data_IF_386564561024
#
_entry.id   IF_386564561024
#
_cell.length_a   1.000
_cell.length_b   1.000
_cell.length_c   1.000
_cell.angle_alpha   90.00
_cell.angle_beta   90.00
_cell.angle_gamma   90.00
#
_symmetry.space_group_name_H-M   'P 1'
#
loop_
_entity.id
_entity.type
_entity.pdbx_description
1 polymer ?
#
# COMPACT_ATOMS: atom_id res chain seq x y z
N UNK A 1 38.41 44.79 27.52
CA UNK A 1 37.50 44.75 26.24
C UNK A 1 36.90 43.40 26.82
N UNK A 2 35.35 43.97 26.60
CA UNK A 2 34.19 42.94 26.26
C UNK A 2 34.39 42.49 25.06
N UNK A 3 34.12 40.96 25.03
CA UNK A 3 34.21 40.26 24.15
C UNK A 3 33.31 40.21 22.62
N UNK A 4 33.99 40.43 21.56
CA UNK A 4 32.93 40.99 20.59
C UNK A 4 31.70 40.09 20.39
N UNK A 5 30.42 39.94 20.21
CA UNK A 5 29.32 39.51 20.00
C UNK A 5 29.58 38.10 18.41
N UNK A 6 29.80 36.77 19.34
CA UNK A 6 29.71 35.77 18.39
C UNK A 6 28.28 35.80 17.44
N UNK A 7 28.84 36.43 16.50
CA UNK A 7 27.23 36.71 15.68
C UNK A 7 26.85 37.65 14.43
N UNK A 8 27.78 38.52 14.30
CA UNK A 8 27.63 39.92 13.65
C UNK A 8 27.44 39.48 11.89
N UNK A 9 26.12 39.04 11.72
CA UNK A 9 25.78 38.60 10.42
C UNK A 9 25.53 39.81 9.29
N UNK A 10 25.55 40.07 7.80
CA UNK A 10 25.38 41.09 7.20
C UNK A 10 24.09 40.74 7.20
N UNK A 11 23.32 42.20 7.21
CA UNK A 11 21.55 42.40 7.04
C UNK A 11 21.20 41.96 5.13
N UNK A 12 20.41 40.52 5.47
CA UNK A 12 19.76 40.24 4.53
C UNK A 12 18.78 38.87 4.55
N UNK A 13 18.19 38.93 3.94
CA UNK A 13 17.23 37.45 4.36
C UNK A 13 17.95 36.55 3.81
N UNK A 14 17.85 35.29 4.97
CA UNK A 14 18.19 34.53 5.13
C UNK A 14 17.43 33.27 4.94
N UNK A 15 16.87 32.12 3.91
CA UNK A 15 16.12 31.39 3.93
C UNK A 15 17.14 30.32 3.57
N UNK A 16 16.88 29.27 4.88
CA UNK A 16 16.92 28.03 5.19
C UNK A 16 15.54 27.03 4.64
N UNK A 17 15.86 26.33 3.85
CA UNK A 17 15.02 25.21 3.02
C UNK A 17 15.28 23.93 3.82
N UNK A 18 14.58 23.45 4.83
CA UNK A 18 14.38 22.61 5.30
C UNK A 18 13.36 21.21 4.77
N UNK A 19 14.35 20.35 4.51
CA UNK A 19 14.03 18.96 3.33
C UNK A 19 13.49 18.28 3.98
N UNK A 20 13.30 18.41 5.44
CA UNK A 20 13.08 17.32 6.49
C UNK A 20 12.13 17.31 7.77
N UNK A 21 11.39 18.44 6.70
CA UNK A 21 9.85 19.23 7.51
C UNK A 21 8.96 17.61 7.55
N UNK A 22 8.88 17.11 8.83
CA UNK A 22 7.93 15.77 9.50
C UNK A 22 6.88 16.62 8.80
N UNK A 23 5.72 16.10 7.90
CA UNK A 23 4.24 16.77 8.57
C UNK A 23 3.91 16.56 9.96
N UNK A 24 3.96 18.14 10.45
CA UNK A 24 3.98 18.92 11.78
C UNK A 24 3.54 17.57 12.57
N UNK A 25 4.55 16.85 13.19
CA UNK A 25 4.56 16.26 14.34
C UNK A 25 3.84 14.63 14.01
N UNK A 26 3.52 13.92 13.13
CA UNK A 26 2.89 12.67 12.42
C UNK A 26 4.28 11.98 11.91
N UNK A 27 4.43 10.96 12.11
CA UNK A 27 5.18 9.61 12.38
C UNK A 27 5.54 9.62 10.63
N UNK A 28 6.85 9.41 10.18
CA UNK A 28 7.08 8.91 8.76
C UNK A 28 6.44 7.75 8.03
N UNK A 29 5.98 7.98 6.84
CA UNK A 29 4.90 6.80 6.08
C UNK A 29 6.02 6.51 5.42
N UNK A 30 6.70 5.17 5.90
CA UNK A 30 7.90 4.37 5.32
C UNK A 30 7.09 3.43 5.17
N UNK A 31 7.30 2.90 3.89
CA UNK A 31 7.05 1.58 3.25
C UNK A 31 8.47 0.39 3.35
N UNK A 32 7.82 -0.86 3.52
CA UNK A 32 8.93 -2.45 3.09
C UNK A 32 8.27 -2.71 1.95
N UNK A 33 8.68 -2.67 0.95
CA UNK A 33 8.21 -3.60 -0.50
C UNK A 33 9.13 -4.98 -0.51
N UNK A 34 8.27 -6.01 -0.33
CA UNK A 34 8.61 -7.49 -0.80
C UNK A 34 8.50 -8.23 -1.80
N UNK A 35 9.08 -8.51 -3.12
CA UNK A 35 9.43 -9.13 -4.26
C UNK A 35 9.15 -10.72 -3.41
N UNK A 36 7.95 -11.16 -4.17
CA UNK A 36 7.65 -12.92 -3.71
C UNK A 36 7.96 -13.47 -5.51
N UNK A 37 8.86 -14.65 -5.39
CA UNK A 37 9.01 -14.79 -7.07
C UNK A 37 9.18 -16.39 -7.00
N UNK A 38 8.51 -17.38 -8.19
CA UNK A 38 8.82 -18.54 -8.52
C UNK A 38 10.44 -18.52 -9.25
N UNK A 39 11.03 -17.93 -8.95
CA UNK A 39 12.59 -18.30 -8.91
C UNK A 39 13.30 -19.36 -8.54
N UNK A 40 13.77 -20.14 -9.16
CA UNK A 40 14.70 -21.69 -8.53
C UNK A 40 15.68 -21.13 -7.34
N UNK A 41 16.11 -20.30 -6.79
CA UNK A 41 16.73 -20.43 -6.07
C UNK A 41 16.00 -20.28 -4.91
N UNK A 42 16.49 -21.56 -3.58
CA UNK A 42 16.22 -21.60 -2.19
C UNK A 42 16.17 -20.50 -1.81
N UNK A 43 15.11 -20.15 -0.70
CA UNK A 43 15.04 -18.77 0.11
C UNK A 43 14.81 -19.25 1.95
N UNK A 44 15.32 -18.99 2.64
CA UNK A 44 15.15 -19.28 4.16
C UNK A 44 13.85 -18.00 4.86
N UNK A 45 14.82 -17.09 4.41
CA UNK A 45 14.43 -15.34 4.87
C UNK A 45 14.74 -14.31 3.51
N UNK A 46 13.41 -13.51 4.16
CA UNK A 46 13.89 -12.56 2.87
C UNK A 46 15.69 -11.63 2.93
N UNK A 47 16.30 -11.00 1.59
CA UNK A 47 16.82 -10.84 1.47
C UNK A 47 16.73 -9.29 0.70
N UNK A 48 17.76 -8.00 1.38
CA UNK A 48 17.56 -7.06 0.33
C UNK A 48 17.98 -6.83 -0.76
N UNK A 49 17.18 -6.21 -1.72
CA UNK A 49 17.86 -5.85 -3.04
C UNK A 49 17.90 -4.34 -3.44
N UNK A 50 19.04 -4.25 -3.58
CA UNK A 50 19.39 -2.59 -4.44
C UNK A 50 19.09 -2.37 -5.91
N UNK A 51 19.79 -3.39 -6.56
CA UNK A 51 19.90 -3.24 -8.28
C UNK A 51 19.91 -4.44 -8.73
N UNK A 52 19.81 -4.71 -10.19
CA UNK A 52 19.50 -5.60 -11.01
C UNK A 52 20.62 -6.57 -11.28
N UNK A 53 21.96 -5.67 -10.74
CA UNK A 53 23.12 -6.41 -10.23
C UNK A 53 23.49 -7.38 -8.76
N UNK A 54 22.92 -6.75 -8.17
CA UNK A 54 22.41 -7.02 -6.68
C UNK A 54 21.71 -8.26 -6.66
N UNK A 55 20.50 -8.42 -7.13
CA UNK A 55 19.65 -9.57 -7.61
C UNK A 55 20.12 -10.82 -8.28
N UNK A 56 21.28 -10.16 -9.64
CA UNK A 56 22.05 -11.09 -10.13
C UNK A 56 22.92 -11.97 -9.26
N UNK A 57 23.61 -11.39 -8.30
CA UNK A 57 24.40 -12.31 -7.33
C UNK A 57 23.68 -12.73 -6.32
N UNK A 58 22.45 -12.37 -5.97
CA UNK A 58 21.92 -13.07 -4.25
C UNK A 58 21.21 -14.11 -5.07
N UNK A 59 20.31 -13.99 -6.27
CA UNK A 59 19.58 -15.13 -6.80
C UNK A 59 20.02 -15.45 -7.90
N UNK A 60 20.21 -14.85 -9.51
CA UNK A 60 20.55 -14.92 -10.51
C UNK A 60 20.89 -14.34 -11.21
N UNK A 61 21.30 -14.11 -12.10
CA UNK A 61 21.59 -13.30 -13.94
C UNK A 61 20.12 -13.62 -14.29
N UNK A 62 19.14 -11.97 -14.66
CA UNK A 62 18.31 -12.36 -15.71
C UNK A 62 16.90 -12.81 -14.06
N UNK A 63 16.95 -13.23 -13.25
CA UNK A 63 15.87 -13.50 -12.20
C UNK A 63 15.15 -12.68 -12.41
N UNK A 64 13.22 -12.83 -11.88
CA UNK A 64 12.06 -12.25 -11.97
C UNK A 64 12.62 -10.94 -10.57
N UNK A 65 13.27 -11.56 -9.58
CA UNK A 65 14.14 -10.54 -8.93
C UNK A 65 14.52 -9.17 -9.42
N UNK A 66 15.10 -9.41 -10.45
CA UNK A 66 16.13 -8.23 -11.31
C UNK A 66 15.23 -7.67 -11.80
N UNK A 67 14.18 -8.24 -12.74
CA UNK A 67 13.47 -7.38 -13.11
C UNK A 67 12.63 -6.77 -12.40
N UNK A 68 12.09 -6.74 -11.35
CA UNK A 68 11.20 -6.50 -10.39
C UNK A 68 11.83 -5.23 -9.79
N UNK A 69 13.46 -5.46 -9.17
CA UNK A 69 13.84 -4.42 -8.56
C UNK A 69 14.62 -3.33 -9.84
N UNK A 70 14.61 -3.61 -10.76
CA UNK A 70 15.14 -2.41 -12.24
C UNK A 70 14.04 -2.10 -12.05
N UNK A 71 12.90 -2.25 -12.29
CA UNK A 71 11.49 -1.75 -12.66
C UNK A 71 11.07 -0.63 -11.81
N UNK A 72 10.77 -1.20 -10.26
CA UNK A 72 11.13 -0.65 -8.83
C UNK A 72 12.13 0.88 -8.79
N UNK A 73 13.05 0.76 -8.81
CA UNK A 73 13.83 2.10 -9.38
C UNK A 73 13.81 2.86 -9.48
N UNK A 74 13.74 2.79 -11.07
CA UNK A 74 12.99 3.40 -12.10
C UNK A 74 11.99 4.02 -11.84
N UNK A 75 10.66 3.71 -11.10
CA UNK A 75 9.79 4.28 -10.43
C UNK A 75 10.01 5.40 -9.48
N UNK A 76 10.50 4.01 -8.19
CA UNK A 76 10.99 5.15 -6.77
C UNK A 76 12.18 5.01 -6.63
N UNK A 77 13.32 5.66 -6.72
CA UNK A 77 14.85 5.85 -6.51
C UNK A 77 15.20 5.25 -5.07
N UNK A 78 13.98 5.54 -3.96
CA UNK A 78 14.13 5.28 -2.58
C UNK A 78 13.25 3.89 -2.32
N UNK A 79 12.86 3.04 -3.18
CA UNK A 79 12.00 2.09 -2.90
C UNK A 79 13.24 1.00 -1.11
N UNK A 80 12.74 1.11 -0.40
CA UNK A 80 12.96 -0.25 0.14
C UNK A 80 13.03 -1.35 0.20
N UNK A 81 13.38 -2.57 -0.85
CA UNK A 81 12.81 -4.12 -1.72
C UNK A 81 13.46 -4.78 -1.06
N UNK A 82 12.89 -5.91 -0.47
CA UNK A 82 13.40 -7.42 -0.12
C UNK A 82 12.83 -7.97 -1.12
N UNK A 83 13.54 -8.92 -1.61
CA UNK A 83 13.14 -10.53 -2.41
C UNK A 83 13.02 -11.88 -1.03
N UNK A 84 12.00 -12.80 -1.89
CA UNK A 84 12.33 -14.16 -1.00
C UNK A 84 11.71 -14.72 -2.33
N UNK A 85 11.90 -15.97 -2.34
CA UNK A 85 11.64 -17.22 -3.60
C UNK A 85 10.24 -17.41 -2.84
N UNK A 86 9.66 -17.84 -3.75
CA UNK A 86 8.43 -19.50 -3.05
C UNK A 86 9.06 -20.35 -2.91
N UNK A 87 9.04 -21.14 -1.77
CA UNK A 87 9.11 -22.13 -1.16
C UNK A 87 8.24 -23.31 -1.96
N UNK A 88 8.98 -24.39 -2.31
CA UNK A 88 9.01 -25.81 -2.93
C UNK A 88 9.13 -26.74 -2.02
N UNK A 89 7.98 -27.41 -2.08
CA UNK A 89 7.74 -29.10 -1.16
C UNK A 89 8.41 -29.65 -1.97
N UNK A 90 9.65 -30.66 -1.52
CA UNK A 90 10.09 -31.50 -2.28
C UNK A 90 10.00 -33.13 -2.28
N UNK A 91 9.23 -32.92 -0.98
CA UNK A 91 9.38 -34.41 -0.15
C UNK A 91 8.86 -35.74 -0.99
N UNK A 92 8.12 -35.17 -2.06
CA UNK A 92 8.48 -36.15 -4.01
C UNK A 92 8.94 -35.57 -4.61
N UNK A 93 9.82 -36.02 -4.99
CA UNK A 93 10.80 -35.07 -6.09
C UNK A 93 10.29 -35.34 -7.43
N UNK A 94 9.34 -36.03 -7.62
CA UNK A 94 8.95 -35.97 -8.72
C UNK A 94 7.59 -35.48 -9.13
N UNK A 95 6.99 -34.74 -7.81
CA UNK A 95 5.75 -33.95 -7.93
C UNK A 95 6.02 -32.43 -7.19
N UNK A 96 7.00 -31.91 -7.06
CA UNK A 96 7.59 -31.03 -6.71
C UNK A 96 5.85 -30.16 -6.86
N UNK A 97 5.26 -29.29 -5.80
CA UNK A 97 4.79 -27.81 -6.05
C UNK A 97 4.84 -26.81 -4.94
N UNK A 98 4.49 -25.85 -5.44
CA UNK A 98 4.51 -24.63 -4.53
C UNK A 98 4.12 -24.68 -3.39
N UNK A 99 5.17 -24.39 -2.25
CA UNK A 99 3.89 -23.87 -1.05
C UNK A 99 4.11 -22.71 -0.41
N UNK A 100 2.62 -22.28 -0.56
CA UNK A 100 2.95 -20.79 -0.18
C UNK A 100 2.70 -20.90 1.12
N UNK A 101 2.20 -21.47 1.62
CA UNK A 101 2.13 -21.66 3.42
C UNK A 101 3.48 -21.49 3.93
N UNK A 102 4.57 -22.06 3.41
CA UNK A 102 5.89 -22.03 3.98
C UNK A 102 6.41 -20.69 3.90
N UNK A 103 5.91 -19.97 3.13
CA UNK A 103 6.80 -18.91 2.49
C UNK A 103 6.21 -17.55 3.03
N UNK A 104 4.65 -17.82 3.46
CA UNK A 104 3.44 -16.63 4.33
C UNK A 104 4.07 -17.06 5.66
N UNK A 105 4.19 -17.97 6.05
CA UNK A 105 5.20 -18.08 7.72
C UNK A 105 6.17 -17.41 7.63
N UNK A 106 7.19 -17.57 6.96
CA UNK A 106 8.42 -16.91 6.98
C UNK A 106 8.43 -15.40 7.11
N UNK A 107 7.47 -15.08 6.60
CA UNK A 107 7.19 -13.35 6.07
C UNK A 107 6.58 -13.12 7.19
N UNK A 108 5.70 -13.22 7.53
CA UNK A 108 4.33 -13.16 8.20
C UNK A 108 4.91 -11.92 9.88
N UNK A 109 5.78 -12.49 10.54
CA UNK A 109 6.68 -11.96 11.78
C UNK A 109 7.08 -10.71 11.01
N UNK A 110 7.57 -10.33 9.94
CA UNK A 110 8.81 -9.13 9.09
C UNK A 110 8.31 -7.96 8.79
N UNK A 111 7.29 -7.88 8.70
CA UNK A 111 5.95 -6.81 8.73
C UNK A 111 6.51 -5.98 7.36
N UNK A 112 6.74 -6.65 6.22
CA UNK A 112 7.24 -6.11 4.93
C UNK A 112 5.04 -5.23 4.58
N UNK A 113 5.47 -3.63 4.13
CA UNK A 113 4.15 -3.51 3.55
C UNK A 113 3.14 -3.47 3.09
N UNK A 114 3.98 -4.02 1.66
CA UNK A 114 3.73 -4.07 0.32
C UNK A 114 4.58 -5.23 -0.38
N UNK A 115 3.70 -5.97 -0.64
CA UNK A 115 3.86 -7.65 -0.76
C UNK A 115 3.78 -7.60 -2.73
N UNK A 116 4.49 -8.13 -3.76
CA UNK A 116 4.43 -8.02 -4.98
C UNK A 116 4.94 -9.46 -5.64
N UNK A 117 4.05 -9.85 -6.45
CA UNK A 117 4.21 -11.17 -7.25
C UNK A 117 4.93 -11.03 -8.15
N UNK A 118 5.46 -11.54 -8.82
CA UNK A 118 5.65 -11.87 -10.44
C UNK A 118 5.17 -12.27 -11.08
N UNK A 119 3.72 -13.11 -10.81
CA UNK A 119 2.97 -13.41 -11.59
C UNK A 119 1.55 -13.97 -10.79
N UNK A 120 0.19 -14.20 -11.35
CA UNK A 120 -0.85 -14.12 -10.72
C UNK A 120 -0.90 -15.53 -9.83
N UNK A 121 -1.30 -15.59 -8.65
CA UNK A 121 -0.93 -17.20 -7.98
C UNK A 121 -2.04 -18.11 -8.85
N UNK A 122 -2.64 -19.40 -8.87
CA UNK A 122 -3.15 -20.10 -8.80
C UNK A 122 -4.31 -19.92 -8.16
N UNK A 123 -5.58 -20.17 -9.06
CA UNK A 123 -6.91 -19.73 -8.12
C UNK A 123 -7.36 -21.10 -7.50
N UNK A 124 -7.94 -20.56 -6.35
CA UNK A 124 -8.60 -21.58 -5.46
C UNK A 124 -7.04 -21.31 -4.30
N UNK A 125 -6.44 -22.67 -3.72
CA UNK A 125 -5.94 -22.41 -2.71
C UNK A 125 -4.91 -21.34 -2.22
N UNK A 126 -4.03 -21.27 -2.89
CA UNK A 126 -2.69 -20.04 -3.23
C UNK A 126 -3.97 -18.99 -3.28
N UNK A 127 -4.65 -18.56 -3.60
CA UNK A 127 -5.57 -17.23 -3.40
C UNK A 127 -6.27 -17.18 -2.19
N UNK A 128 -6.29 -18.28 -1.37
CA UNK A 128 -6.99 -18.23 -0.03
C UNK A 128 -6.01 -17.95 0.64
N UNK A 129 -5.07 -18.86 0.59
CA UNK A 129 -3.45 -18.36 1.53
C UNK A 129 -3.11 -17.14 1.56
N UNK A 130 -3.06 -16.49 0.22
CA UNK A 130 -2.83 -15.04 0.20
C UNK A 130 -3.44 -14.12 0.83
N UNK A 131 -5.01 -14.13 0.72
CA UNK A 131 -6.30 -13.50 1.58
C UNK A 131 -6.06 -13.56 2.83
N UNK A 132 -5.94 -15.03 3.57
CA UNK A 132 -5.40 -15.39 4.84
C UNK A 132 -4.50 -14.49 5.65
N UNK A 133 -3.31 -14.76 5.02
CA UNK A 133 -1.95 -13.47 5.13
C UNK A 133 -2.65 -12.73 5.53
N UNK A 134 -3.35 -11.96 4.62
CA UNK A 134 -3.06 -10.35 4.71
C UNK A 134 -4.61 -10.00 6.07
N UNK A 135 -5.20 -10.77 5.77
CA UNK A 135 -6.37 -11.29 7.13
C UNK A 135 -5.81 -10.85 8.60
N UNK A 136 -4.65 -12.24 8.63
CA UNK A 136 -3.78 -12.12 9.63
C UNK A 136 -2.94 -10.98 10.16
N UNK A 137 -2.08 -10.84 9.01
CA UNK A 137 -0.87 -9.65 9.43
C UNK A 137 -1.57 -9.03 9.49
N UNK A 138 -2.74 -8.18 9.22
CA UNK A 138 -3.56 -6.69 8.98
C UNK A 138 -4.55 -6.34 10.32
N UNK A 139 -5.27 -8.03 11.29
CA UNK A 139 -5.74 -7.73 12.52
C UNK A 139 -5.44 -6.83 13.58
N UNK A 140 -6.11 -7.00 14.60
CA UNK A 140 -6.07 -5.89 15.60
C UNK A 140 -4.91 -5.97 16.09
N UNK A 141 -4.46 -7.70 16.71
CA UNK A 141 -3.49 -8.06 17.40
C UNK A 141 -2.13 -7.87 16.55
N UNK A 142 -1.87 -8.82 15.58
CA UNK A 142 -0.48 -8.76 14.53
C UNK A 142 -0.27 -7.19 14.01
N UNK A 143 -1.06 -6.42 14.02
CA UNK A 143 -0.71 -5.17 13.37
C UNK A 143 0.01 -4.91 12.43
N UNK A 144 0.40 -5.73 11.31
CA UNK A 144 1.41 -5.64 10.20
C UNK A 144 0.31 -5.45 8.70
N UNK A 145 -0.05 -4.77 8.84
CA UNK A 145 -0.63 -4.80 7.40
C UNK A 145 0.32 -4.35 6.09
N UNK A 146 -0.50 -5.25 5.22
CA UNK A 146 0.24 -5.50 3.93
C UNK A 146 -0.74 -5.28 2.77
N UNK A 147 -0.36 -4.92 1.55
CA UNK A 147 -1.19 -4.47 0.68
C UNK A 147 -0.63 -5.70 -0.67
N UNK A 148 -1.01 -6.31 -1.02
CA UNK A 148 -0.68 -7.69 -2.29
C UNK A 148 -0.85 -6.87 -4.02
N UNK A 149 0.16 -6.87 -4.43
CA UNK A 149 0.14 -6.57 -6.03
C UNK A 149 -0.08 -7.82 -6.57
N UNK A 150 -1.01 -8.11 -7.80
CA UNK A 150 -0.70 -9.10 -8.18
C UNK A 150 -0.94 -8.34 -10.04
N UNK A 151 0.47 -8.93 -10.81
CA UNK A 151 0.75 -8.38 -11.79
C UNK A 151 -0.15 -9.12 -13.06
N UNK A 152 -0.94 -8.69 -14.03
CA UNK A 152 -2.14 -8.93 -15.20
C UNK A 152 -1.30 -8.06 -16.42
N UNK A 153 -1.11 -9.48 -17.39
CA UNK A 153 -1.08 -8.46 -19.47
C UNK A 153 -2.61 -8.73 -20.01
N UNK A 154 -3.38 -9.47 -19.13
CA UNK A 154 -4.49 -9.19 -20.42
C UNK A 154 -5.70 -9.35 -19.64
N UNK A 155 -6.28 -8.34 -19.75
CA UNK A 155 -7.37 -7.41 -18.74
C UNK A 155 -8.81 -8.39 -18.50
N UNK A 156 -9.27 -9.08 -19.37
CA UNK A 156 -10.01 -9.91 -19.29
C UNK A 156 -9.82 -10.84 -18.22
N UNK A 157 -8.69 -11.31 -18.36
CA UNK A 157 -7.70 -12.32 -16.97
C UNK A 157 -7.77 -11.73 -16.04
N UNK A 158 -7.81 -10.77 -15.75
CA UNK A 158 -7.43 -9.65 -14.80
C UNK A 158 -8.62 -10.06 -14.06
N UNK A 159 -9.94 -9.02 -14.88
CA UNK A 159 -11.01 -9.19 -14.47
C UNK A 159 -11.42 -10.70 -14.25
N UNK A 160 -11.44 -11.57 -14.42
CA UNK A 160 -11.96 -13.15 -14.24
C UNK A 160 -11.22 -13.14 -12.86
N UNK A 161 -10.37 -12.46 -12.57
CA UNK A 161 -9.21 -13.60 -11.22
C UNK A 161 -9.97 -12.23 -10.08
N UNK A 162 -10.07 -10.94 -10.33
CA UNK A 162 -10.90 -9.83 -9.20
C UNK A 162 -12.19 -9.91 -9.00
N UNK A 163 -12.65 -10.99 -9.91
CA UNK A 163 -14.49 -11.40 -9.17
C UNK A 163 -13.82 -12.82 -8.52
N UNK A 164 -13.38 -13.10 -7.98
CA UNK A 164 -12.76 -14.26 -6.99
C UNK A 164 -13.57 -13.89 -5.91
N UNK A 165 -14.44 -14.69 -5.14
CA UNK A 165 -14.86 -14.47 -4.18
C UNK A 165 -13.86 -14.05 -3.16
N UNK A 166 -13.10 -14.62 -2.50
CA UNK A 166 -12.07 -14.49 -1.66
C UNK A 166 -11.67 -12.90 -1.76
N UNK A 167 -11.28 -12.75 -3.48
CA UNK A 167 -10.53 -11.64 -3.84
C UNK A 167 -11.48 -10.03 -4.33
N UNK A 168 -12.67 -10.44 -4.46
CA UNK A 168 -13.81 -9.42 -4.75
C UNK A 168 -13.88 -8.46 -3.48
N UNK A 169 -13.54 -9.22 -2.46
CA UNK A 169 -14.37 -8.09 -1.04
C UNK A 169 -12.96 -7.33 -0.39
N UNK A 170 -11.95 -7.66 -0.85
CA UNK A 170 -10.27 -7.34 -0.47
C UNK A 170 -10.13 -5.81 -0.77
N UNK A 171 -10.10 -4.90 0.23
CA UNK A 171 -9.40 -3.49 0.20
C UNK A 171 -8.01 -3.62 -0.26
N UNK A 172 -6.96 -4.44 0.46
CA UNK A 172 -5.81 -5.23 0.45
C UNK A 172 -5.03 -5.45 -1.13
N UNK A 173 -5.96 -5.75 -2.07
CA UNK A 173 -5.24 -6.71 -2.74
C UNK A 173 -5.60 -5.36 -4.50
N UNK A 174 -4.28 -5.43 -4.62
CA UNK A 174 -4.35 -4.39 -6.29
C UNK A 174 -4.35 -5.22 -7.31
N UNK A 175 -5.22 -5.57 -7.90
CA UNK A 175 -4.98 -6.57 -9.82
C UNK A 175 -4.31 -5.44 -10.20
N UNK A 176 -3.16 -5.15 -10.81
CA UNK A 176 -2.70 -4.83 -11.48
C UNK A 176 -2.60 -4.86 -13.05
N UNK A 177 -3.20 -4.21 -14.01
CA UNK A 177 -3.33 -4.82 -15.98
C UNK A 177 -2.60 -3.56 -16.10
N UNK A 178 -1.75 -4.18 -17.14
CA UNK A 178 -1.07 -3.16 -18.36
C UNK A 178 -1.19 -4.34 -19.92
N UNK A 179 -2.83 -3.94 -20.18
CA UNK A 179 -2.67 -4.76 -21.57
C UNK A 179 -2.04 -4.86 -22.30
N UNK A 180 -1.49 -6.09 -22.96
CA UNK A 180 -0.50 -6.57 -24.17
C UNK A 180 1.21 -6.70 -23.78
N UNK A 181 1.36 -6.05 -22.16
CA UNK A 181 2.48 -6.01 -22.17
C UNK A 181 2.87 -7.50 -21.25
N UNK A 182 2.97 -8.94 -22.20
CA UNK A 182 2.75 -9.77 -22.28
C UNK A 182 4.98 -10.19 -21.97
N UNK A 183 5.18 -10.90 -20.80
CA UNK A 183 6.90 -11.14 -20.92
C UNK A 183 6.76 -10.16 -19.65
N UNK A 184 6.23 -8.90 -19.04
CA UNK A 184 6.38 -7.39 -17.88
C UNK A 184 5.63 -8.07 -16.71
N UNK A 185 4.90 -8.74 -16.48
CA UNK A 185 4.50 -8.91 -15.63
C UNK A 185 5.42 -8.75 -13.76
N UNK A 186 6.78 -9.03 -14.02
CA UNK A 186 7.55 -8.78 -12.67
C UNK A 186 7.96 -7.49 -12.60
N UNK A 187 8.21 -6.65 -14.27
CA UNK A 187 8.26 -5.49 -14.08
C UNK A 187 7.21 -4.63 -13.59
N UNK A 188 5.65 -4.97 -13.71
CA UNK A 188 4.31 -4.30 -13.71
C UNK A 188 4.69 -4.23 -12.15
N UNK A 189 4.62 -5.63 -11.32
CA UNK A 189 4.80 -5.58 -9.92
C UNK A 189 5.65 -4.90 -9.28
N UNK A 190 6.77 -4.68 -9.44
CA UNK A 190 7.78 -4.33 -9.37
C UNK A 190 7.59 -2.58 -9.14
N UNK A 191 6.98 -2.03 -10.19
CA UNK A 191 6.85 -0.58 -10.41
C UNK A 191 5.71 -0.40 -9.77
N UNK A 192 4.61 -0.95 -9.64
CA UNK A 192 3.17 -0.82 -8.94
C UNK A 192 3.65 -0.78 -7.49
N UNK A 193 4.33 -1.80 -6.83
CA UNK A 193 4.64 -2.14 -5.86
C UNK A 193 5.41 -0.20 -5.26
N UNK A 194 6.49 0.11 -6.34
CA UNK A 194 7.33 1.23 -5.85
C UNK A 194 6.60 2.30 -5.75
N UNK A 195 5.56 2.62 -6.76
CA UNK A 195 5.07 3.79 -7.11
C UNK A 195 3.96 3.67 -5.85
N UNK A 196 3.58 2.56 -4.97
CA UNK A 196 2.81 2.56 -3.80
C UNK A 196 3.83 3.29 -2.90
N UNK A 197 4.74 2.55 -2.62
CA UNK A 197 5.79 2.76 -2.14
C UNK A 197 6.30 4.18 -1.51
N UNK A 198 6.08 5.66 -2.70
CA UNK A 198 6.83 6.68 -2.65
C UNK A 198 5.76 7.35 -2.62
N UNK A 199 4.35 7.37 -1.18
CA UNK A 199 3.93 7.81 -0.86
C UNK A 199 3.68 8.45 0.29
N UNK A 200 4.35 9.33 0.26
CA UNK A 200 4.37 9.98 1.76
C UNK A 200 2.94 10.48 2.03
N UNK A 201 2.35 10.94 1.28
CA UNK A 201 0.72 10.91 1.51
C UNK A 201 0.31 9.64 1.47
N UNK A 202 -0.90 9.28 2.07
CA UNK A 202 -1.47 7.97 1.58
C UNK A 202 -2.60 8.34 1.31
N UNK A 203 -2.95 9.88 1.04
CA UNK A 203 -4.43 10.01 0.87
C UNK A 203 -4.12 11.02 -0.51
N UNK A 204 -2.83 10.93 -1.39
CA UNK A 204 -2.47 11.48 -2.45
C UNK A 204 -2.99 10.43 -3.70
N UNK A 205 -3.70 10.53 -4.66
CA UNK A 205 -4.04 10.03 -5.78
C UNK A 205 -3.09 9.60 -6.51
N UNK A 206 -3.03 8.11 -7.08
CA UNK A 206 -1.88 7.60 -7.79
C UNK A 206 -1.92 8.07 -9.29
N UNK A 207 -3.36 8.92 -9.68
CA UNK A 207 -3.90 8.99 -11.37
C UNK A 207 -2.32 9.73 -11.73
N UNK A 208 -1.76 9.20 -13.16
CA UNK A 208 -0.75 9.42 -14.04
C UNK A 208 0.43 9.47 -13.56
N UNK A 209 0.62 8.63 -12.19
CA UNK A 209 2.01 7.98 -11.75
C UNK A 209 2.48 6.91 -13.30
N UNK A 210 3.79 7.54 -13.10
CA UNK A 210 4.81 6.74 -14.41
C UNK A 210 5.24 5.72 -13.79
N UNK A 211 4.50 4.43 -14.81
CA UNK A 211 5.81 3.19 -14.65
C UNK A 211 7.19 2.96 -14.99
N UNK A 212 8.17 4.06 -14.73
CA UNK A 212 9.17 3.96 -15.56
C UNK A 212 10.03 2.49 -15.62
N UNK A 213 9.68 1.68 -15.17
CA UNK A 213 10.00 0.32 -15.01
C UNK A 213 9.98 -0.74 -16.08
N UNK A 214 8.44 -0.21 -16.82
CA UNK A 214 7.68 -0.90 -17.79
C UNK A 214 7.98 -0.64 -19.42
N UNK A 215 8.04 -1.14 -20.31
CA UNK A 215 7.83 -0.59 -21.45
C UNK A 215 7.07 -0.47 -22.14
N UNK A 216 6.40 0.49 -23.05
CA UNK A 216 5.25 0.59 -23.58
C UNK A 216 4.81 -0.95 -24.34
N UNK A 217 3.16 -0.59 -24.26
CA UNK A 217 2.97 -1.48 -25.46
C UNK A 217 2.42 -1.15 -27.01
N UNK A 218 2.04 -1.89 -27.83
CA UNK A 218 1.95 -1.53 -29.46
C UNK A 218 0.59 -0.89 -29.00
N UNK A 219 0.12 0.05 -29.82
CA UNK A 219 -0.94 0.65 -29.84
C UNK A 219 -2.10 0.01 -29.84
N UNK A 220 -2.34 -1.44 -31.07
CA UNK A 220 -3.41 -2.25 -30.70
C UNK A 220 -3.69 -3.17 -29.13
N UNK A 221 -2.90 -2.73 -28.44
CA UNK A 221 -3.35 -2.94 -27.31
C UNK A 221 -3.96 -2.08 -26.24
N UNK A 222 -3.98 -0.64 -26.76
CA UNK A 222 -4.27 0.55 -26.19
C UNK A 222 -6.12 0.17 -25.73
N UNK A 223 -6.90 0.14 -24.49
CA UNK A 223 -7.48 -0.11 -24.50
C UNK A 223 -8.39 1.22 -24.29
N UNK A 224 -9.71 1.23 -25.40
CA UNK A 224 -10.92 1.98 -25.41
C UNK A 224 -11.34 2.39 -23.93
N UNK A 225 -11.58 3.54 -23.81
CA UNK A 225 -12.36 3.77 -22.30
C UNK A 225 -13.37 2.95 -21.84
N UNK A 226 -14.38 2.29 -22.60
CA UNK A 226 -15.91 1.80 -22.37
C UNK A 226 -14.68 -0.05 -21.34
N UNK A 227 -13.72 -0.27 -22.10
CA UNK A 227 -13.06 -1.22 -21.35
C UNK A 227 -12.21 -0.72 -20.35
N UNK A 228 -11.57 0.60 -20.16
CA UNK A 228 -11.12 0.61 -19.40
C UNK A 228 -11.80 0.87 -17.83
N UNK A 229 -13.36 1.13 -18.11
CA UNK A 229 -14.26 1.81 -16.71
C UNK A 229 -14.89 0.21 -16.79
N UNK A 230 -15.01 -0.92 -17.48
CA UNK A 230 -15.72 -2.21 -17.11
C UNK A 230 -14.55 -2.96 -16.64
N UNK A 231 -13.06 -2.52 -16.51
CA UNK A 231 -12.39 -3.36 -15.77
C UNK A 231 -11.93 -2.85 -14.50
N UNK A 232 -11.82 -1.31 -14.52
CA UNK A 232 -12.24 -0.79 -12.90
C UNK A 232 -13.28 -0.69 -11.82
N UNK A 233 -14.40 -0.89 -12.95
CA UNK A 233 -15.78 -1.68 -11.99
C UNK A 233 -15.67 -3.13 -11.76
N UNK A 234 -14.72 -4.12 -12.58
CA UNK A 234 -14.66 -5.08 -11.67
C UNK A 234 -13.15 -5.26 -10.47
N UNK A 235 -12.66 -4.18 -10.60
CA UNK A 235 -11.71 -3.98 -9.43
C UNK A 235 -10.38 -4.74 -9.92
N UNK A 236 -10.15 -3.79 -10.76
CA UNK A 236 -8.79 -3.67 -11.68
C UNK A 236 -8.17 -2.81 -12.04
N UNK A 237 -6.96 -2.65 -11.32
CA UNK A 237 -5.94 -1.31 -11.15
C UNK A 237 -5.37 -1.03 -13.09
N UNK A 238 -6.06 -0.53 -13.68
CA UNK A 238 -5.83 -0.28 -14.60
C UNK A 238 -4.47 0.52 -15.10
N UNK A 239 -3.54 0.02 -16.04
CA UNK A 239 -2.11 0.83 -16.70
C UNK A 239 -2.84 1.20 -18.00
N UNK A 240 -2.79 2.39 -18.75
CA UNK A 240 -2.42 2.86 -19.65
C UNK A 240 -1.51 3.39 -20.72
N UNK A 241 -0.76 3.58 -21.59
CA UNK A 241 -0.09 4.80 -22.18
C UNK A 241 -0.51 5.79 -21.96
N UNK A 242 0.38 6.67 -21.38
CA UNK A 242 -0.22 7.91 -21.17
C UNK A 242 0.55 8.78 -22.74
N UNK A 243 0.12 10.02 -22.26
CA UNK A 243 0.72 10.83 -23.80
C UNK A 243 1.94 11.32 -23.97
N UNK A 244 2.60 10.97 -22.66
CA UNK A 244 4.30 11.01 -23.00
C UNK A 244 5.26 9.57 -23.50
N UNK A 245 4.03 8.62 -23.48
CA UNK A 245 4.54 7.82 -24.13
C UNK A 245 5.16 6.61 -23.48
N UNK A 246 5.02 6.66 -21.48
CA UNK A 246 4.91 5.61 -21.02
C UNK A 246 3.91 4.94 -20.62
N UNK A 247 4.30 3.77 -20.10
CA UNK A 247 2.74 3.27 -18.84
C UNK A 247 2.54 3.80 -17.80
N UNK A 248 1.49 4.65 -17.43
CA UNK A 248 1.25 5.31 -16.10
C UNK A 248 -0.09 4.55 -15.39
N UNK A 249 -0.76 4.92 -14.18
CA UNK A 249 -1.80 4.11 -13.64
C UNK A 249 -3.35 5.16 -14.34
N UNK A 250 -3.38 4.82 -14.82
CA UNK A 250 -4.98 5.40 -14.51
C UNK A 250 -5.96 5.43 -13.65
N UNK A 251 -6.28 4.69 -12.57
CA UNK A 251 -6.26 5.07 -11.27
C UNK A 251 -5.78 3.44 -10.37
N UNK A 252 -5.12 3.95 -9.31
CA UNK A 252 -5.14 2.71 -8.46
C UNK A 252 -6.51 2.63 -7.28
N UNK A 253 -7.27 1.09 -7.74
CA UNK A 253 -7.96 0.42 -7.39
C UNK A 253 -7.81 -0.80 -7.00
N UNK A 254 -8.32 -0.75 -5.09
CA UNK A 254 -8.32 -2.42 -4.84
C UNK A 254 -9.31 -3.17 -5.91
N UNK A 255 -9.24 -4.74 -4.88
CA UNK A 255 -10.83 -5.69 -5.50
C UNK A 255 -11.50 -5.26 -4.40
N UNK A 256 -11.95 -4.22 -4.10
CA UNK A 256 -13.06 -4.26 -3.11
C UNK A 256 -14.30 -3.67 -3.75
N UNK A 257 -15.15 -4.10 -3.79
CA UNK A 257 -16.55 -4.11 -4.42
C UNK A 257 -17.98 -4.63 -3.41
N UNK A 258 -17.61 -5.38 -2.07
CA UNK A 258 -18.50 -5.55 -1.51
C UNK A 258 -17.89 -5.44 -0.05
N UNK A 259 -19.05 -5.42 0.72
CA UNK A 259 -18.73 -4.96 2.01
C UNK A 259 -18.67 -7.13 2.64
N UNK A 260 -17.61 -7.27 3.05
CA UNK A 260 -17.49 -9.18 3.69
C UNK A 260 -18.81 -9.24 4.62
N UNK A 261 -18.97 -8.31 5.74
CA UNK A 261 -20.21 -8.94 6.54
C UNK A 261 -21.44 -9.23 5.90
N UNK A 262 -21.64 -8.07 5.31
CA UNK A 262 -23.30 -8.07 5.03
C UNK A 262 -23.06 -8.95 3.39
N UNK A 263 -21.96 -8.68 2.61
CA UNK A 263 -22.19 -8.83 0.80
C UNK A 263 -22.56 -8.30 0.33
N UNK A 264 -23.15 -6.94 0.67
CA UNK A 264 -23.77 -6.17 -0.12
C UNK A 264 -23.12 -5.35 -0.81
N UNK A 265 -23.07 -4.61 -2.02
CA UNK A 265 -22.08 -4.02 -3.11
C UNK A 265 -21.69 -2.29 -2.20
N UNK A 266 -20.54 -2.46 -2.30
CA UNK A 266 -19.77 -1.53 -1.63
C UNK A 266 -18.57 -0.69 -2.46
N UNK A 267 -18.72 0.53 -1.90
CA UNK A 267 -17.13 1.37 -2.99
C UNK A 267 -16.49 2.04 -1.64
N UNK A 268 -16.72 1.54 -0.56
CA UNK A 268 -16.29 3.01 0.59
C UNK A 268 -14.73 2.67 0.25
N UNK A 269 -14.11 1.49 0.31
CA UNK A 269 -12.71 1.26 0.18
C UNK A 269 -12.47 0.83 -1.17
N UNK A 270 -13.12 1.24 -2.09
CA UNK A 270 -12.44 0.83 -3.63
C UNK A 270 -10.97 1.35 -4.31
N UNK A 271 -10.66 2.57 -3.83
CA UNK A 271 -9.62 3.21 -4.11
C UNK A 271 -8.28 2.61 -3.12
N UNK A 272 -7.36 2.35 -3.39
CA UNK A 272 -6.19 1.56 -2.60
C UNK A 272 -5.34 2.60 -1.59
N UNK A 273 -5.88 4.10 -2.03
CA UNK A 273 -5.46 5.10 -0.96
C UNK A 273 -6.43 4.85 0.77
N UNK A 274 -7.41 4.53 0.49
CA UNK A 274 -8.07 3.65 1.55
C UNK A 274 -7.43 3.47 2.11
N UNK A 275 -7.02 2.10 2.11
CA UNK A 275 -6.27 0.99 2.39
C UNK A 275 -4.75 1.81 3.36
N UNK A 276 -4.29 2.42 2.63
CA UNK A 276 -2.75 3.03 2.88
C UNK A 276 -3.12 4.20 4.42
N UNK A 277 -4.47 5.22 3.69
CA UNK A 277 -4.52 5.81 4.83
C UNK A 277 -5.25 5.42 6.11
N UNK A 278 -5.66 4.15 6.58
CA UNK A 278 -6.22 3.89 7.49
C UNK A 278 -4.79 3.26 8.53
N UNK A 279 -4.52 2.42 7.30
CA UNK A 279 -2.96 2.34 8.25
C UNK A 279 -2.07 2.67 8.64
N UNK A 280 -2.15 3.77 7.87
CA UNK A 280 -1.01 4.77 8.44
C UNK A 280 -2.04 5.87 9.64
N UNK A 281 -3.02 6.37 9.56
CA UNK A 281 -3.85 6.45 10.76
C UNK A 281 -3.86 5.55 12.23
N UNK A 282 -3.88 4.26 11.76
CA UNK A 282 -3.71 3.59 12.94
C UNK A 282 -1.97 3.19 13.61
N UNK A 283 -1.38 3.72 12.75
CA UNK A 283 0.55 3.62 12.92
C UNK A 283 0.29 5.13 13.69
N UNK A 284 -0.47 5.85 13.53
CA UNK A 284 -0.28 7.60 14.02
C UNK A 284 -0.85 7.21 15.41
N UNK A 285 -2.17 6.70 15.29
CA UNK A 285 -2.93 6.78 16.51
C UNK A 285 -2.37 5.20 17.88
N UNK A 286 -1.39 4.06 17.36
CA UNK A 286 -0.49 3.24 17.91
C UNK A 286 0.91 3.69 18.57
N UNK A 287 1.39 5.03 17.81
CA UNK A 287 2.53 5.66 18.46
C UNK A 287 2.23 6.71 19.62
N UNK A 288 1.16 7.23 18.87
CA UNK A 288 0.71 8.46 19.99
C UNK A 288 0.25 7.35 21.43
N UNK A 289 -0.17 6.20 21.65
CA UNK A 289 -1.17 5.78 22.74
C UNK A 289 0.71 5.14 23.50
N UNK A 290 1.29 4.17 22.42
CA UNK A 290 2.85 3.51 22.86
C UNK A 290 3.41 4.90 23.78
N UNK A 291 3.31 6.03 23.94
CA UNK A 291 3.91 7.37 24.28
C UNK A 291 4.22 7.02 25.65
N UNK A 292 3.02 6.63 26.84
CA UNK A 292 1.69 6.39 27.86
C UNK A 292 1.98 5.10 28.24
N UNK A 293 2.61 3.79 28.55
CA UNK A 293 2.40 2.46 28.31
C UNK A 293 2.11 2.46 30.03
N UNK A 294 2.13 2.69 30.64
CA UNK A 294 2.37 2.44 32.24
C UNK A 294 0.41 3.80 32.17
N UNK A 295 -0.24 3.73 31.93
CA UNK A 295 -1.71 4.61 32.14
C UNK A 295 -2.26 3.93 33.14
N UNK A 296 -2.67 4.12 33.82
CA UNK A 296 -3.86 3.91 35.06
C UNK A 296 -5.27 3.86 34.03
N UNK A 297 -6.18 2.35 34.25
CA UNK A 297 -7.53 2.65 33.54
C UNK A 297 -8.47 3.72 34.71
N UNK A 298 -8.53 4.43 34.53
CA UNK A 298 -9.00 5.65 35.29
C UNK A 298 -10.12 6.68 34.59
N UNK A 299 -10.94 7.31 34.65
CA UNK A 299 -11.90 8.02 33.74
C UNK A 299 -10.92 9.49 33.58
N UNK A 300 -9.97 9.58 34.50
CA UNK A 300 -9.15 10.97 34.27
C UNK A 300 -8.18 10.54 33.09
N UNK A 301 -7.79 9.14 33.16
CA UNK A 301 -6.48 9.19 31.77
C UNK A 301 -7.40 8.06 31.04
N UNK A 302 -8.78 7.70 30.86
CA UNK A 302 -9.24 7.85 29.80
C UNK A 302 -9.88 9.09 28.61
N UNK A 303 -9.91 9.99 29.50
CA UNK A 303 -9.98 11.34 29.03
C UNK A 303 -8.97 12.38 28.51
N UNK A 304 -7.45 11.60 29.28
CA UNK A 304 -6.54 12.31 28.78
C UNK A 304 -6.16 11.79 27.27
N UNK A 305 -6.61 9.95 26.92
CA UNK A 305 -6.40 9.14 25.96
C UNK A 305 -6.86 9.49 24.56
N UNK A 306 -8.11 9.88 25.02
CA UNK A 306 -9.32 10.54 24.15
C UNK A 306 -8.44 12.28 23.84
N UNK A 307 -8.24 12.54 24.38
CA UNK A 307 -7.38 13.70 24.24
C UNK A 307 -6.44 13.98 23.02
N UNK A 308 -5.54 13.05 23.31
CA UNK A 308 -3.92 12.68 22.55
C UNK A 308 -4.63 11.79 21.61
N UNK A 309 -5.97 10.99 21.12
CA UNK A 309 -6.38 10.23 20.05
C UNK A 309 -6.75 11.84 19.10
N UNK A 310 -8.06 12.63 19.86
CA UNK A 310 -8.23 13.73 18.71
C UNK A 310 -7.35 14.78 18.28
N UNK A 311 -6.31 14.87 18.81
CA UNK A 311 -4.81 15.65 18.83
C UNK A 311 -4.56 15.26 17.69
N UNK A 312 -4.00 13.91 17.42
CA UNK A 312 -3.20 13.51 16.27
C UNK A 312 -4.36 13.15 15.35
N UNK A 313 -5.45 12.91 15.14
CA UNK A 313 -6.77 12.97 14.50
C UNK A 313 -6.90 14.61 13.56
N UNK A 314 -6.77 15.04 14.74
CA UNK A 314 -6.67 17.30 13.85
C UNK A 314 -5.24 16.60 13.59
N UNK A 315 -4.39 16.88 13.64
CA UNK A 315 -3.22 16.97 12.71
C UNK A 315 -2.98 16.17 11.35
N UNK A 316 -4.16 14.92 11.32
CA UNK A 316 -4.58 14.02 10.54
C UNK A 316 -5.54 14.66 9.29
N UNK A 317 -6.44 15.77 9.82
CA UNK A 317 -7.05 16.51 8.81
C UNK A 317 -6.48 17.70 8.57
N UNK A 318 -5.51 18.40 9.55
CA UNK A 318 -5.06 19.74 8.90
C UNK A 318 -3.48 19.19 7.89
N UNK A 319 -3.75 17.93 7.69
CA UNK A 319 -2.78 17.54 6.33
C UNK A 319 -3.31 16.77 5.67
N UNK A 320 -5.01 17.45 5.44
CA UNK A 320 -5.77 16.38 4.83
C UNK A 320 -5.53 15.08 4.04
N UNK A 321 -5.47 14.45 5.17
CA UNK A 321 -5.22 13.13 5.21
C UNK A 321 -6.50 12.38 6.01
N UNK A 322 -7.82 12.96 7.37
CA UNK A 322 -8.12 12.61 7.26
C UNK A 322 -9.40 14.04 6.98
N UNK A 323 -11.03 13.86 7.11
CA UNK A 323 -11.93 14.90 7.21
C UNK A 323 -12.98 15.35 8.19
N UNK A 324 -13.22 15.87 8.34
CA UNK A 324 -14.84 16.00 9.17
C UNK A 324 -14.76 15.60 10.66
N UNK A 325 -12.84 15.93 11.14
CA UNK A 325 -12.62 15.58 12.08
C UNK A 325 -13.02 16.29 13.54
N UNK A 326 -12.98 17.53 13.31
CA UNK A 326 -14.05 18.31 14.34
C UNK A 326 -15.41 18.18 14.61
N UNK A 327 -16.00 17.67 13.25
CA UNK A 327 -17.62 17.69 13.34
C UNK A 327 -18.36 16.09 13.70
N UNK A 328 -17.22 15.46 13.39
CA UNK A 328 -17.09 14.17 13.74
C UNK A 328 -16.54 14.02 15.68
N UNK A 329 -16.28 14.79 16.17
CA UNK A 329 -15.26 14.52 17.29
C UNK A 329 -15.57 14.24 18.79
N UNK A 330 -17.11 14.31 18.70
CA UNK A 330 -18.36 13.53 19.82
C UNK A 330 -18.26 12.02 19.57
N UNK A 331 -18.10 11.37 18.33
CA UNK A 331 -18.22 10.27 17.99
C UNK A 331 -16.93 9.42 18.38
N UNK A 332 -15.95 10.18 18.78
CA UNK A 332 -14.57 9.97 18.92
C UNK A 332 -14.56 9.23 20.59
N UNK A 333 -14.83 8.37 21.19
CA UNK A 333 -15.12 7.44 22.50
C UNK A 333 -13.80 6.62 23.10
N UNK A 334 -13.68 6.60 24.62
CA UNK A 334 -12.38 5.56 25.18
C UNK A 334 -12.89 5.59 26.22
N UNK A 335 -13.74 4.20 26.56
CA UNK A 335 -14.44 3.78 27.73
C UNK A 335 -14.20 2.54 27.99
N UNK A 336 -14.08 2.55 29.26
CA UNK A 336 -13.87 0.68 29.53
C UNK A 336 -14.64 -0.27 29.61
N UNK A 337 -14.46 -1.33 29.45
CA UNK A 337 -15.29 -2.46 28.91
C UNK A 337 -16.03 -2.71 29.80
N UNK A 338 -17.09 -3.71 29.44
CA UNK A 338 -18.09 -3.70 30.36
C UNK A 338 -18.00 -4.68 31.21
N UNK A 339 -17.05 -5.94 30.87
CA UNK A 339 -16.96 -7.03 31.53
C UNK A 339 -15.19 -6.98 31.87
N UNK A 340 -14.32 -6.40 31.15
CA UNK A 340 -12.62 -6.57 31.49
C UNK A 340 -12.62 -4.84 32.01
N UNK A 341 -12.50 -4.80 33.60
CA UNK A 341 -11.50 -3.70 34.23
C UNK A 341 -10.04 -3.33 33.40
N UNK A 342 -9.79 -4.38 33.12
CA UNK A 342 -8.03 -4.16 32.59
C UNK A 342 -8.31 -3.66 31.26
N UNK A 343 -9.45 -3.33 30.38
CA UNK A 343 -9.41 -3.37 29.16
C UNK A 343 -9.84 -1.80 29.03
N UNK A 344 -9.57 -1.47 27.90
CA UNK A 344 -10.47 0.22 27.30
C UNK A 344 -10.45 0.02 25.74
N UNK A 345 -11.93 0.02 25.90
CA UNK A 345 -12.40 0.26 24.20
C UNK A 345 -12.38 1.74 23.84
N UNK A 346 -12.08 1.72 22.67
CA UNK A 346 -11.72 3.15 21.72
C UNK A 346 -12.20 2.99 20.44
N UNK A 347 -13.20 4.04 20.06
CA UNK A 347 -14.12 4.16 18.77
C UNK A 347 -13.07 5.75 18.03
N UNK A 348 -12.62 5.54 16.82
CA UNK A 348 -12.30 6.46 16.31
C UNK A 348 -12.94 6.90 14.66
N UNK A 349 -13.71 7.66 14.30
CA UNK A 349 -14.24 8.30 13.37
C UNK A 349 -12.88 8.40 12.38
N UNK A 350 -12.79 8.13 11.31
CA UNK A 350 -11.85 8.10 10.08
C UNK A 350 -12.18 7.86 9.18
N UNK A 351 -12.71 9.27 8.76
CA UNK A 351 -13.44 9.92 7.39
C UNK A 351 -12.31 10.18 6.90
N UNK A 352 -11.55 9.33 5.57
CA UNK A 352 -11.11 9.68 4.72
C UNK A 352 -10.70 10.06 3.73
N UNK A 353 -9.92 11.33 3.36
CA UNK A 353 -10.06 12.53 1.82
C UNK A 353 -9.50 11.98 0.76
N UNK A 354 -10.44 11.25 0.00
CA UNK A 354 -10.81 10.96 -1.29
C UNK A 354 -10.14 11.26 -2.40
N UNK A 355 -9.79 10.95 -3.13
CA UNK A 355 -8.95 11.14 -4.32
C UNK A 355 -10.07 11.81 -5.47
N UNK A 356 -9.57 13.28 -6.08
CA UNK A 356 -10.18 13.72 -6.98
C UNK A 356 -10.14 13.31 -8.44
N UNK A 357 -10.63 12.16 -8.52
CA UNK A 357 -10.61 11.34 -9.75
C UNK A 357 -11.21 12.13 -11.02
N UNK A 358 -12.28 12.59 -10.79
CA UNK A 358 -12.70 13.19 -12.49
C UNK A 358 -13.50 14.63 -11.85
N UNK A 359 -13.21 15.79 -13.00
CA UNK A 359 -13.46 16.90 -13.08
C UNK A 359 -14.92 17.11 -14.23
N UNK A 360 -16.20 17.03 -13.61
CA UNK A 360 -17.04 17.44 -14.29
C UNK A 360 -17.11 19.27 -14.87
N UNK A 361 -17.02 19.43 -15.61
CA UNK A 361 -17.34 21.04 -16.15
C UNK A 361 -18.83 21.32 -17.27
N UNK A 362 -19.21 22.54 -16.94
CA UNK A 362 -20.54 22.64 -17.83
C UNK A 362 -20.04 24.10 -18.31
N UNK A 363 -19.86 24.52 -19.84
CA UNK A 363 -19.82 25.77 -20.34
C UNK A 363 -21.09 26.57 -20.59
N UNK A 364 -21.37 27.41 -19.82
CA UNK A 364 -22.39 28.44 -19.94
C UNK A 364 -22.17 29.37 -21.15
N UNK A 365 -22.86 28.69 -22.24
CA UNK A 365 -22.82 30.10 -23.27
C UNK A 365 -23.88 31.18 -23.03
N UNK A 366 -23.76 32.59 -23.63
CA UNK A 366 -24.22 33.59 -23.37
C UNK A 366 -24.89 34.47 -24.22
#
# INVERSE_FOLDING_TARGET
MPPVQAGIKTPGIYTDVNINTQRAGLPSNEHKVLFVTDDAKIMTQPVAIYDEADAADKIVANSKVGKMIKAAVKTNRLVDAYAITLAVDNTDPQVPFIDVDETLDIISPLGHTIIALNSAPTVGDQTMAWTDHLHFVSDAIEQRPAILVIPFTDIDAATAFAAQAPIETSYRIVVACYHGATGQEAEIAGAMAAALADSNDPAVPFNGVNLGGVEPVEDRYKLTFERQERALKAGVCVIATGADGKPEIVRAVSTYRKNPDTGLADDLMLDINGALTIDYVRKVMRTAASKERRRKNTAPQRRNLRSIFLAEALKLDHAEILQNVKATADQLTVTEDATDRYRVNVSIPADWVRGMHVVAVTLNVY
#
